data_IF_182217920483
#
_entry.id   IF_182217920483
#
_cell.length_a   1.000
_cell.length_b   1.000
_cell.length_c   1.000
_cell.angle_alpha   90.00
_cell.angle_beta   90.00
_cell.angle_gamma   90.00
#
_symmetry.space_group_name_H-M   'P 1'
#
loop_
_entity.id
_entity.type
_entity.pdbx_description
1 polymer ?
#
# COMPACT_ATOMS: atom_id res chain seq x y z
N UNK A 1 54.79 74.68 -38.02
CA UNK A 1 54.11 75.26 -38.71
C UNK A 1 53.81 74.65 -40.22
N UNK A 2 52.82 74.79 -40.90
CA UNK A 2 51.78 75.57 -40.81
C UNK A 2 50.81 74.50 -40.84
N UNK A 3 49.16 74.84 -40.00
CA UNK A 3 48.07 75.47 -40.70
C UNK A 3 47.09 74.60 -41.07
N UNK A 4 46.19 74.39 -40.53
CA UNK A 4 44.81 74.96 -39.72
C UNK A 4 43.52 75.14 -40.67
N UNK A 5 43.03 74.20 -41.23
CA UNK A 5 41.18 75.40 -41.24
C UNK A 5 40.40 73.80 -41.26
N UNK A 6 39.50 73.14 -40.37
CA UNK A 6 38.07 72.81 -40.37
C UNK A 6 36.86 72.98 -41.67
N UNK A 7 35.94 72.20 -41.30
CA UNK A 7 34.71 71.85 -41.60
C UNK A 7 33.81 70.70 -41.59
N UNK A 8 32.88 70.25 -41.09
CA UNK A 8 31.69 69.65 -40.67
C UNK A 8 31.15 68.38 -41.27
N UNK A 9 30.65 67.81 -39.76
CA UNK A 9 29.80 66.42 -40.54
C UNK A 9 29.04 65.95 -41.05
N UNK A 10 28.97 64.21 -41.03
CA UNK A 10 27.67 63.57 -40.72
C UNK A 10 28.52 62.29 -40.25
N UNK A 11 27.56 61.77 -38.89
CA UNK A 11 27.06 60.84 -38.74
C UNK A 11 26.22 60.15 -39.83
N UNK A 12 26.07 58.50 -40.03
CA UNK A 12 25.68 57.43 -38.36
C UNK A 12 26.12 56.37 -38.86
N UNK A 13 26.01 56.02 -38.28
CA UNK A 13 25.31 54.00 -37.68
C UNK A 13 26.66 53.33 -37.81
N UNK A 14 26.94 53.01 -36.07
CA UNK A 14 27.09 51.65 -35.59
C UNK A 14 26.80 50.46 -36.05
N UNK A 15 27.34 49.18 -36.10
CA UNK A 15 26.68 48.03 -34.93
C UNK A 15 28.27 47.08 -34.77
N UNK A 16 28.96 47.33 -34.00
CA UNK A 16 29.59 46.44 -33.30
C UNK A 16 28.87 45.10 -32.79
N UNK A 17 29.22 44.11 -32.39
CA UNK A 17 28.61 42.71 -31.94
C UNK A 17 30.07 42.53 -31.13
N UNK A 18 30.54 42.89 -30.24
CA UNK A 18 31.58 42.23 -28.51
C UNK A 18 31.20 42.78 -27.59
N UNK A 19 30.61 41.51 -26.92
CA UNK A 19 30.38 41.25 -25.59
C UNK A 19 28.41 41.80 -25.35
N UNK A 20 28.50 40.35 -24.54
CA UNK A 20 27.12 39.99 -23.80
C UNK A 20 27.49 38.60 -23.15
N UNK A 21 28.52 38.67 -22.17
CA UNK A 21 28.34 37.63 -21.36
C UNK A 21 27.47 38.91 -20.12
N UNK A 22 26.07 38.75 -20.06
CA UNK A 22 24.97 39.83 -19.51
C UNK A 22 25.11 39.25 -17.82
N UNK A 23 25.59 40.19 -16.91
CA UNK A 23 25.06 40.39 -15.74
C UNK A 23 23.78 40.23 -15.21
N UNK A 24 23.71 38.71 -15.00
CA UNK A 24 22.31 38.18 -14.44
C UNK A 24 22.16 38.61 -13.19
N UNK A 25 21.51 39.86 -13.00
CA UNK A 25 21.37 40.73 -11.80
C UNK A 25 20.66 39.18 -10.68
N UNK A 26 20.83 40.02 -9.59
CA UNK A 26 19.85 38.54 -8.47
C UNK A 26 18.52 38.27 -9.16
N UNK A 27 18.77 37.01 -9.50
CA UNK A 27 17.36 35.98 -9.49
C UNK A 27 16.24 36.23 -8.82
N UNK A 28 15.73 37.52 -8.61
CA UNK A 28 14.39 37.75 -7.68
C UNK A 28 12.98 36.93 -8.06
N UNK A 29 13.04 35.55 -6.91
CA UNK A 29 12.16 34.68 -7.20
C UNK A 29 10.79 34.90 -6.69
N UNK A 30 9.73 35.38 -7.20
CA UNK A 30 8.21 35.85 -6.34
C UNK A 30 7.31 34.91 -6.51
N UNK A 31 7.74 33.43 -6.18
CA UNK A 31 6.70 32.76 -6.32
C UNK A 31 7.14 32.20 -4.89
N UNK A 32 6.07 32.21 -4.03
CA UNK A 32 6.09 31.63 -2.66
C UNK A 32 6.60 30.39 -2.47
N UNK A 33 6.26 29.03 -3.26
CA UNK A 33 6.62 27.76 -3.55
C UNK A 33 7.85 27.50 -3.49
N UNK A 34 8.56 28.30 -4.67
CA UNK A 34 10.31 28.33 -5.04
C UNK A 34 10.59 29.12 -3.96
N UNK A 35 10.04 29.37 -2.96
CA UNK A 35 10.95 30.22 -1.68
C UNK A 35 11.27 29.21 -0.81
N UNK A 36 10.25 28.08 -0.62
CA UNK A 36 9.88 27.02 0.52
C UNK A 36 10.71 26.25 0.24
N UNK A 37 10.80 26.06 -1.28
CA UNK A 37 11.73 24.86 -1.97
C UNK A 37 13.35 24.96 -1.79
N UNK A 38 13.63 26.00 -2.04
CA UNK A 38 14.91 26.74 -2.36
C UNK A 38 15.35 27.02 -0.43
N UNK A 39 14.36 27.71 0.37
CA UNK A 39 15.14 27.34 2.02
C UNK A 39 15.20 26.24 2.78
N UNK A 40 14.03 25.02 2.13
CA UNK A 40 14.21 23.70 2.38
C UNK A 40 15.49 22.83 2.11
N UNK A 41 16.21 23.42 1.11
CA UNK A 41 16.69 22.86 0.40
C UNK A 41 18.57 23.20 0.79
N UNK A 42 18.44 24.72 1.39
CA UNK A 42 19.36 25.17 2.19
C UNK A 42 19.62 24.65 3.26
N UNK A 43 18.61 24.15 4.34
CA UNK A 43 18.49 23.91 5.51
C UNK A 43 19.27 22.62 5.33
N UNK A 44 19.44 22.15 4.56
CA UNK A 44 20.22 20.72 4.72
C UNK A 44 21.53 20.40 4.82
N UNK A 45 22.03 19.67 5.68
CA UNK A 45 23.41 19.00 6.47
C UNK A 45 23.89 18.78 4.93
N UNK A 46 25.53 18.48 5.05
CA UNK A 46 26.44 18.56 4.17
C UNK A 46 25.75 16.80 3.51
N UNK A 47 26.05 15.81 4.44
CA UNK A 47 25.43 14.57 4.43
C UNK A 47 23.96 14.18 3.18
N UNK A 48 23.59 15.03 3.44
CA UNK A 48 22.20 15.09 2.60
C UNK A 48 22.42 15.78 1.10
N UNK A 49 22.95 17.13 0.84
CA UNK A 49 23.19 17.58 0.17
C UNK A 49 24.02 16.77 -0.92
N UNK A 50 25.03 15.95 0.07
CA UNK A 50 25.61 14.60 -1.17
C UNK A 50 25.02 13.98 -2.00
N UNK A 51 24.10 13.49 -0.78
CA UNK A 51 23.11 12.53 -1.26
C UNK A 51 22.49 13.17 -2.79
N UNK A 52 21.84 14.39 -2.50
CA UNK A 52 21.09 15.04 -3.26
C UNK A 52 22.42 15.00 -4.51
N UNK A 53 23.13 15.46 -4.78
CA UNK A 53 24.40 15.48 -5.84
C UNK A 53 24.49 13.98 -6.39
N UNK A 54 24.76 13.31 -5.67
CA UNK A 54 25.02 12.22 -6.56
C UNK A 54 23.77 11.39 -7.35
N UNK A 55 22.55 11.72 -7.01
CA UNK A 55 21.26 11.13 -7.50
C UNK A 55 20.86 9.93 -6.67
N UNK A 56 21.54 9.80 -5.46
CA UNK A 56 20.90 8.75 -4.43
C UNK A 56 19.83 9.48 -3.38
N UNK A 57 19.36 10.67 -3.76
CA UNK A 57 18.17 10.75 -2.80
C UNK A 57 17.02 12.07 -3.80
N UNK A 58 15.97 11.75 -4.17
CA UNK A 58 14.86 12.53 -5.32
C UNK A 58 14.72 13.69 -4.42
N UNK A 59 14.61 14.93 -5.19
CA UNK A 59 14.65 16.12 -4.47
C UNK A 59 13.47 16.99 -3.52
N UNK A 60 12.09 15.59 -3.90
CA UNK A 60 11.39 15.54 -3.15
C UNK A 60 11.65 15.25 -1.97
N UNK A 61 12.27 14.25 -1.56
CA UNK A 61 12.86 14.14 -0.52
C UNK A 61 14.24 14.71 -0.01
N UNK A 62 14.91 15.56 -0.28
CA UNK A 62 15.59 16.29 0.02
C UNK A 62 14.76 17.70 0.57
N UNK A 63 13.69 18.18 0.00
CA UNK A 63 12.71 19.10 0.38
C UNK A 63 11.97 18.61 1.66
N UNK A 64 11.64 17.82 1.63
CA UNK A 64 10.34 17.11 2.76
C UNK A 64 11.84 17.18 3.90
N UNK A 65 13.16 16.50 4.15
CA UNK A 65 14.03 16.60 4.80
C UNK A 65 14.36 17.63 5.34
N UNK A 66 14.52 18.90 4.55
CA UNK A 66 15.46 20.12 4.98
C UNK A 66 14.16 21.24 5.41
N UNK A 67 12.88 20.57 5.09
CA UNK A 67 11.35 21.56 5.56
C UNK A 67 11.11 20.98 7.23
N UNK A 68 11.44 19.93 7.28
CA UNK A 68 10.83 18.82 8.75
C UNK A 68 11.65 19.12 9.61
N UNK A 69 12.85 18.34 9.03
CA UNK A 69 13.65 18.32 10.46
C UNK A 69 14.51 19.35 10.56
N UNK A 70 15.58 19.62 11.84
CA UNK A 70 16.39 20.21 12.45
C UNK A 70 17.58 19.77 12.02
N UNK A 71 18.68 20.38 12.11
CA UNK A 71 20.17 19.61 12.14
C UNK A 71 20.61 18.64 13.09
N UNK A 72 19.80 18.41 14.06
CA UNK A 72 20.50 16.74 14.77
C UNK A 72 19.66 15.79 14.78
N UNK A 73 18.26 16.52 14.18
CA UNK A 73 17.76 15.04 13.36
C UNK A 73 17.92 14.60 12.02
N UNK A 74 18.18 15.34 11.21
CA UNK A 74 18.96 15.01 10.20
C UNK A 74 20.31 14.43 10.42
N UNK A 75 21.19 14.64 11.20
CA UNK A 75 22.45 13.87 11.36
C UNK A 75 21.56 12.43 11.47
N UNK A 76 20.96 12.30 12.62
CA UNK A 76 20.45 10.91 13.17
C UNK A 76 19.73 10.14 12.14
N UNK A 77 19.03 10.62 11.34
CA UNK A 77 18.09 10.22 10.28
C UNK A 77 19.29 9.57 8.96
N UNK A 78 20.10 10.65 8.92
CA UNK A 78 21.15 10.23 7.84
C UNK A 78 21.96 8.92 8.15
N UNK A 79 22.42 9.07 9.09
CA UNK A 79 22.83 7.69 9.88
C UNK A 79 22.42 6.55 10.31
N UNK A 80 21.04 6.68 10.34
CA UNK A 80 19.97 5.63 10.48
C UNK A 80 19.45 5.16 9.25
N UNK A 81 19.48 5.79 8.01
CA UNK A 81 19.03 5.15 6.66
C UNK A 81 20.17 4.82 6.24
N UNK A 82 21.88 4.67 6.38
CA UNK A 82 22.91 4.23 5.75
C UNK A 82 22.96 3.01 6.73
N UNK A 83 22.81 2.97 8.21
CA UNK A 83 23.03 1.49 8.65
C UNK A 83 21.90 0.87 8.79
N UNK A 84 20.37 0.89 8.25
CA UNK A 84 19.60 0.19 8.63
C UNK A 84 18.68 -0.17 7.43
N UNK A 85 19.41 0.16 6.02
CA UNK A 85 18.93 -0.35 4.55
C UNK A 85 17.42 -0.04 4.36
N UNK A 86 16.73 1.54 4.39
CA UNK A 86 15.06 1.23 4.88
C UNK A 86 14.92 1.41 3.42
N UNK A 87 14.22 0.77 2.93
CA UNK A 87 13.19 0.41 1.95
C UNK A 87 12.68 1.14 1.51
N UNK A 88 12.29 2.15 0.03
CA UNK A 88 11.80 3.46 -0.28
C UNK A 88 10.34 3.62 0.00
N UNK A 89 9.56 2.91 0.52
CA UNK A 89 8.53 2.43 0.64
C UNK A 89 7.56 2.55 1.89
N UNK A 90 8.97 2.73 3.13
CA UNK A 90 8.77 3.14 4.53
C UNK A 90 10.21 4.73 4.90
N UNK A 91 10.11 5.16 4.16
CA UNK A 91 11.24 6.30 4.03
C UNK A 91 10.19 7.40 4.66
N UNK A 92 9.57 7.62 4.00
CA UNK A 92 8.32 8.97 4.39
C UNK A 92 7.87 8.47 6.09
N UNK A 93 7.80 7.15 6.57
CA UNK A 93 7.28 6.89 8.00
C UNK A 93 8.55 7.11 8.74
N UNK A 94 9.74 6.68 8.21
CA UNK A 94 11.06 7.33 9.16
C UNK A 94 11.11 8.11 9.33
N UNK A 95 11.37 9.01 8.52
CA UNK A 95 11.22 10.08 8.22
C UNK A 95 10.34 11.19 9.24
N UNK A 96 9.13 11.03 9.56
CA UNK A 96 8.27 10.94 10.46
C UNK A 96 8.57 10.37 11.08
N UNK A 97 8.70 9.64 11.92
CA UNK A 97 9.39 9.20 13.21
C UNK A 97 10.46 10.72 13.85
N UNK A 98 11.39 10.22 13.15
CA UNK A 98 12.66 11.23 13.38
C UNK A 98 11.94 12.58 13.41
N UNK A 99 11.12 13.57 12.97
CA UNK A 99 10.21 14.33 12.86
C UNK A 99 9.56 14.82 14.65
N UNK A 100 8.83 13.24 14.73
CA UNK A 100 8.32 13.29 15.95
C UNK A 100 9.26 13.18 17.20
N UNK A 101 10.45 12.97 16.97
CA UNK A 101 11.89 12.97 17.87
C UNK A 101 11.99 11.95 18.52
N UNK A 102 11.17 10.37 17.61
CA UNK A 102 11.16 8.83 18.38
C UNK A 102 12.62 8.73 18.77
N UNK A 103 13.01 7.95 19.66
CA UNK A 103 14.35 7.31 20.02
C UNK A 103 14.85 6.07 18.72
N UNK A 104 15.92 6.33 18.82
CA UNK A 104 16.31 4.80 17.30
C UNK A 104 16.08 3.88 17.49
N UNK A 105 15.90 3.19 18.54
CA UNK A 105 15.27 2.12 19.00
C UNK A 105 13.87 1.60 18.62
N UNK A 106 13.14 3.12 18.92
CA UNK A 106 11.51 2.69 18.65
C UNK A 106 11.20 2.36 17.41
N UNK A 107 11.91 3.61 16.45
CA UNK A 107 12.49 3.80 15.14
C UNK A 107 12.21 2.24 14.48
N UNK A 108 13.15 1.89 14.78
CA UNK A 108 13.46 0.16 13.89
C UNK A 108 12.55 -0.56 14.75
N UNK A 109 12.36 -0.54 15.58
CA UNK A 109 10.67 -1.47 16.11
C UNK A 109 9.66 -1.02 14.95
N UNK A 110 9.13 0.37 14.60
CA UNK A 110 8.10 0.73 14.07
C UNK A 110 8.58 0.07 12.28
N UNK A 111 9.89 0.28 12.00
CA UNK A 111 10.40 -0.21 10.98
C UNK A 111 10.13 -1.72 10.54
N UNK A 112 10.57 -2.56 11.92
CA UNK A 112 10.26 -3.83 12.15
C UNK A 112 8.35 -4.49 12.03
N UNK A 113 7.87 -3.30 12.67
CA UNK A 113 6.48 -3.73 12.26
C UNK A 113 5.76 -3.59 10.87
N UNK A 114 6.07 -2.51 10.39
CA UNK A 114 5.75 -2.13 8.91
C UNK A 114 5.94 -3.63 7.66
N UNK A 115 7.96 -4.05 8.33
CA UNK A 115 7.74 -5.12 7.53
C UNK A 115 6.82 -6.09 7.83
N UNK A 116 6.73 -6.36 8.97
CA UNK A 116 6.16 -7.28 9.84
C UNK A 116 4.56 -7.53 9.01
N UNK A 117 3.91 -6.67 8.97
CA UNK A 117 2.35 -5.96 8.52
C UNK A 117 2.56 -6.40 7.11
N UNK A 118 3.51 -6.26 6.31
CA UNK A 118 3.58 -6.60 4.76
C UNK A 118 3.37 -8.21 4.46
N UNK A 119 4.37 -8.98 5.81
CA UNK A 119 4.29 -10.20 5.42
C UNK A 119 3.11 -11.09 5.99
N UNK A 120 2.18 -10.52 6.72
CA UNK A 120 1.83 -10.88 7.75
C UNK A 120 0.41 -10.99 6.99
N UNK A 121 -0.15 -9.84 6.05
CA UNK A 121 -1.16 -9.61 5.45
C UNK A 121 -1.18 -10.40 3.85
N UNK A 122 0.10 -10.94 3.66
CA UNK A 122 0.17 -11.39 2.30
C UNK A 122 0.02 -13.00 2.93
N UNK A 123 0.69 -13.18 3.91
CA UNK A 123 0.19 -14.64 4.65
C UNK A 123 -1.18 -15.04 4.68
N UNK A 124 -1.82 -13.95 5.73
CA UNK A 124 -3.44 -13.73 5.86
C UNK A 124 -4.36 -13.70 4.46
N UNK A 125 -4.16 -12.82 3.69
CA UNK A 125 -5.34 -12.04 2.73
C UNK A 125 -6.36 -12.71 1.81
N UNK A 126 -6.18 -14.81 2.54
CA UNK A 126 -6.95 -15.63 1.83
C UNK A 126 -8.01 -15.70 3.19
N UNK A 127 -8.13 -15.10 4.21
CA UNK A 127 -8.75 -15.49 5.89
C UNK A 127 -9.25 -13.73 6.08
N UNK A 128 -10.88 -13.51 5.88
CA UNK A 128 -11.38 -12.88 5.77
C UNK A 128 -11.51 -12.30 7.32
N UNK A 129 -11.70 -13.04 7.91
CA UNK A 129 -11.85 -13.14 9.75
C UNK A 129 -10.56 -12.40 10.26
N UNK A 130 -9.54 -12.99 9.77
CA UNK A 130 -7.95 -12.26 10.27
C UNK A 130 -7.71 -11.31 9.56
N UNK A 131 -8.15 -10.59 8.10
CA UNK A 131 -7.74 -9.67 7.47
C UNK A 131 -8.72 -8.10 7.67
N UNK A 132 -9.68 -8.36 8.67
CA UNK A 132 -10.47 -7.67 9.37
C UNK A 132 -10.04 -7.36 10.81
N UNK A 133 -9.36 -8.33 11.43
CA UNK A 133 -8.36 -8.26 12.57
C UNK A 133 -7.28 -7.55 11.76
N UNK A 134 -6.63 -7.57 11.36
CA UNK A 134 -5.15 -7.12 10.81
C UNK A 134 -5.86 -5.58 10.62
N UNK A 135 -6.60 -5.37 9.70
CA UNK A 135 -6.75 -4.16 9.52
C UNK A 135 -7.42 -2.84 10.64
N UNK A 136 -7.70 -3.49 11.33
CA UNK A 136 -8.56 -2.62 13.01
C UNK A 136 -7.04 -2.61 13.44
N UNK A 137 -6.22 -3.47 13.57
CA UNK A 137 -5.10 -4.02 14.59
C UNK A 137 -4.06 -2.43 13.82
N UNK A 138 -3.91 -2.54 12.84
CA UNK A 138 -2.95 -1.50 11.77
C UNK A 138 -3.47 -0.68 11.69
N UNK A 139 -4.35 0.15 11.50
CA UNK A 139 -5.41 1.56 11.44
C UNK A 139 -5.07 2.33 12.93
N UNK A 140 -5.20 1.31 13.80
CA UNK A 140 -5.04 1.55 15.06
C UNK A 140 -3.90 2.39 15.47
N UNK A 141 -2.88 1.29 15.27
CA UNK A 141 -1.73 1.06 15.00
C UNK A 141 -0.78 2.95 14.11
N UNK A 142 -1.22 3.21 12.94
CA UNK A 142 -0.57 3.72 11.82
C UNK A 142 -1.54 5.07 12.44
N UNK A 143 -3.18 5.57 12.70
CA UNK A 143 -3.37 6.26 13.68
C UNK A 143 -2.30 7.28 14.69
N UNK A 144 -2.27 6.51 15.60
CA UNK A 144 -1.81 6.37 16.77
C UNK A 144 0.12 6.95 16.45
N UNK A 145 0.42 6.62 15.59
CA UNK A 145 1.62 6.48 15.10
C UNK A 145 1.97 7.54 14.13
N UNK A 146 0.82 7.96 13.18
CA UNK A 146 1.09 9.30 12.60
C UNK A 146 0.66 11.22 13.52
N UNK A 147 -0.28 10.34 14.09
CA UNK A 147 -0.80 11.33 14.79
C UNK A 147 0.19 12.01 16.19
N UNK A 148 1.47 11.15 16.10
CA UNK A 148 2.19 11.14 17.13
C UNK A 148 1.52 11.05 19.04
N UNK A 149 0.76 10.03 18.92
CA UNK A 149 -0.16 9.88 20.22
C UNK A 149 0.05 8.64 20.83
N UNK A 150 1.37 8.01 20.57
CA UNK A 150 1.68 7.10 20.85
C UNK A 150 2.40 7.43 21.79
N UNK A 151 2.79 6.58 23.27
CA UNK A 151 3.45 7.26 24.26
C UNK A 151 4.98 7.74 24.33
N UNK A 152 5.41 8.31 25.40
CA UNK A 152 6.55 8.76 25.04
C UNK A 152 7.53 8.13 26.12
N UNK A 153 7.37 7.63 27.49
CA UNK A 153 7.98 7.30 28.12
C UNK A 153 8.60 5.86 27.71
N UNK A 154 9.91 5.88 27.61
CA UNK A 154 10.42 4.51 26.97
C UNK A 154 9.83 3.19 27.68
N UNK A 155 9.77 2.44 28.46
CA UNK A 155 8.91 1.62 29.37
C UNK A 155 7.38 1.43 28.35
N UNK A 156 6.52 1.90 28.53
CA UNK A 156 5.20 2.26 27.72
C UNK A 156 5.26 2.29 25.99
N UNK A 157 6.38 2.88 25.41
CA UNK A 157 6.39 3.13 24.57
C UNK A 157 6.69 1.62 23.64
N UNK A 158 7.70 0.86 24.26
CA UNK A 158 8.19 -0.35 23.74
C UNK A 158 7.24 -0.95 24.40
N UNK A 159 6.26 -1.35 25.55
CA UNK A 159 5.38 -2.30 25.46
C UNK A 159 4.06 -1.95 23.98
N UNK A 160 3.79 -0.66 23.77
CA UNK A 160 2.97 -0.27 22.99
C UNK A 160 3.13 -1.03 21.83
N UNK A 161 4.44 -0.68 21.16
CA UNK A 161 4.81 -1.45 20.15
C UNK A 161 5.27 -2.98 19.65
N UNK A 162 5.94 -3.53 21.19
CA UNK A 162 5.61 -5.26 21.22
C UNK A 162 3.99 -5.59 21.60
N UNK A 163 3.63 -4.66 21.34
CA UNK A 163 1.73 -5.25 21.56
C UNK A 163 1.23 -5.48 20.32
N UNK A 164 1.59 -4.39 19.34
CA UNK A 164 1.55 -4.67 17.88
C UNK A 164 1.88 -5.70 17.36
N UNK A 165 3.21 -5.64 17.47
CA UNK A 165 4.36 -6.71 16.91
C UNK A 165 3.74 -8.32 17.16
N UNK A 166 3.38 -8.71 18.25
CA UNK A 166 2.88 -9.82 19.19
C UNK A 166 1.76 -10.08 18.35
N UNK A 167 0.62 -9.07 18.19
CA UNK A 167 -0.90 -9.00 17.34
C UNK A 167 -0.40 -9.46 15.88
N UNK A 168 0.46 -9.33 14.96
CA UNK A 168 0.97 -9.09 13.90
C UNK A 168 1.05 -10.32 13.97
N UNK A 169 2.41 -12.05 14.95
CA UNK A 169 2.97 -12.61 14.53
C UNK A 169 1.72 -13.44 14.76
N UNK A 170 1.07 -13.66 15.77
CA UNK A 170 -0.11 -14.21 16.27
C UNK A 170 -1.27 -14.42 15.18
N UNK A 171 -1.82 -13.31 14.26
CA UNK A 171 -2.37 -13.50 13.27
C UNK A 171 -1.55 -14.05 12.01
N UNK A 172 0.14 -14.41 12.02
CA UNK A 172 0.12 -15.15 10.94
C UNK A 172 0.49 -16.47 11.60
N UNK A 173 0.66 -16.73 12.59
CA UNK A 173 0.53 -17.61 13.32
C UNK A 173 -0.94 -18.75 13.56
N UNK A 174 -1.94 -18.04 13.27
CA UNK A 174 -3.15 -18.68 13.33
C UNK A 174 -3.64 -18.71 11.70
N UNK A 175 -2.97 -18.26 10.50
CA UNK A 175 -2.75 -18.41 9.01
C UNK A 175 -2.38 -19.67 9.22
N UNK A 176 -1.10 -19.84 9.50
CA UNK A 176 -0.30 -21.24 9.77
C UNK A 176 -1.05 -22.59 9.79
N UNK A 177 -1.48 -22.60 11.07
CA UNK A 177 -3.07 -23.49 11.34
C UNK A 177 -3.81 -24.23 10.87
N UNK A 178 -4.43 -22.52 10.33
CA UNK A 178 -5.75 -22.74 9.43
C UNK A 178 -5.48 -23.49 8.27
N UNK A 179 -4.13 -23.34 7.42
CA UNK A 179 -3.62 -23.89 6.16
C UNK A 179 -3.50 -25.43 6.46
N UNK A 180 -3.23 -25.76 7.91
CA UNK A 180 -3.16 -26.99 7.74
C UNK A 180 -4.61 -27.96 8.16
N UNK A 181 -5.63 -27.24 8.71
CA UNK A 181 -7.12 -27.73 8.59
C UNK A 181 -7.52 -27.96 7.12
N UNK A 182 -7.11 -26.65 6.01
CA UNK A 182 -7.46 -26.88 4.95
C UNK A 182 -7.16 -27.62 4.36
N UNK A 183 -6.14 -28.11 4.57
CA UNK A 183 -5.17 -28.98 3.54
C UNK A 183 -5.30 -30.82 4.10
N UNK A 184 -5.72 -31.13 5.68
CA UNK A 184 -6.48 -32.65 6.13
C UNK A 184 -8.03 -32.47 5.57
N UNK A 185 -8.77 -31.16 5.65
CA UNK A 185 -10.25 -31.50 5.18
C UNK A 185 -10.37 -31.87 3.76
N UNK A 186 -8.87 -31.44 2.51
CA UNK A 186 -9.27 -31.88 1.06
C UNK A 186 -8.53 -32.98 1.08
N UNK A 187 -7.72 -33.87 1.75
CA UNK A 187 -7.30 -35.06 1.56
C UNK A 187 -7.75 -36.15 2.49
N UNK A 188 -8.99 -36.20 3.52
CA UNK A 188 -10.01 -37.37 3.69
C UNK A 188 -11.48 -36.91 3.17
N UNK A 189 -11.76 -37.24 2.26
CA UNK A 189 -13.28 -36.88 1.99
C UNK A 189 -13.29 -38.26 2.44
N UNK A 190 -13.77 -38.13 3.76
CA UNK A 190 -15.02 -39.35 4.36
C UNK A 190 -16.03 -38.59 4.90
N UNK A 191 -17.15 -38.22 4.64
CA UNK A 191 -18.44 -38.07 4.96
C UNK A 191 -18.78 -37.68 6.09
N UNK A 192 -19.39 -36.76 6.67
CA UNK A 192 -20.36 -35.85 7.72
C UNK A 192 -20.82 -35.14 7.37
N UNK A 193 -22.00 -34.84 6.56
CA UNK A 193 -22.97 -33.81 6.91
C UNK A 193 -23.11 -33.21 8.25
N UNK A 194 -23.09 -31.64 8.18
CA UNK A 194 -23.46 -31.06 9.54
C UNK A 194 -23.86 -29.73 9.64
N UNK A 195 -24.82 -29.31 9.52
CA UNK A 195 -25.80 -28.25 9.21
C UNK A 195 -24.76 -27.17 9.80
N UNK A 196 -25.15 -26.08 8.74
CA UNK A 196 -24.96 -24.53 8.94
C UNK A 196 -25.91 -23.93 8.60
N UNK A 197 -27.12 -22.85 9.26
CA UNK A 197 -28.17 -22.09 9.10
C UNK A 197 -27.53 -20.74 8.22
N UNK A 198 -29.08 -19.86 8.20
CA UNK A 198 -29.13 -18.92 7.24
C UNK A 198 -28.66 -17.50 8.05
N UNK A 199 -27.28 -16.96 6.93
CA UNK A 199 -27.13 -15.52 7.22
C UNK A 199 -27.66 -14.68 6.49
N UNK A 200 -27.61 -13.31 6.63
CA UNK A 200 -28.30 -11.75 6.37
C UNK A 200 -28.58 -12.00 5.04
N UNK A 201 -30.29 -11.77 4.80
CA UNK A 201 -30.88 -11.90 3.34
C UNK A 201 -30.08 -11.53 2.42
N UNK A 202 -29.82 -12.75 1.47
CA UNK A 202 -29.11 -13.54 0.88
C UNK A 202 -29.48 -13.22 -0.80
N UNK A 203 -28.97 -12.62 -1.44
CA UNK A 203 -28.92 -11.99 -2.58
C UNK A 203 -28.94 -13.91 -3.38
N UNK A 204 -29.68 -13.83 -4.00
CA UNK A 204 -30.01 -15.45 -4.58
C UNK A 204 -28.67 -15.67 -5.69
N UNK A 205 -28.21 -17.24 -5.34
CA UNK A 205 -27.22 -17.38 -6.30
C UNK A 205 -27.11 -17.45 -7.49
N UNK A 206 -28.26 -17.02 -7.99
CA UNK A 206 -28.21 -16.34 -9.25
C UNK A 206 -27.90 -15.24 -10.18
N UNK A 207 -28.10 -14.48 -8.79
CA UNK A 207 -27.62 -12.90 -8.72
C UNK A 207 -25.94 -12.68 -8.23
N UNK A 208 -25.34 -13.75 -7.79
CA UNK A 208 -24.28 -13.48 -7.09
C UNK A 208 -23.07 -14.06 -8.64
N UNK A 209 -23.65 -15.25 -9.50
CA UNK A 209 -23.29 -15.81 -10.51
C UNK A 209 -23.35 -14.93 -11.59
N UNK A 210 -23.93 -14.20 -11.66
CA UNK A 210 -24.45 -12.58 -12.37
C UNK A 210 -25.37 -13.44 -14.06
N UNK A 211 -26.25 -14.15 -13.32
CA UNK A 211 -27.52 -14.93 -14.47
C UNK A 211 -28.90 -14.45 -13.73
N UNK A 212 -29.77 -14.05 -14.97
CA UNK A 212 -31.09 -13.97 -14.58
C UNK A 212 -31.78 -14.80 -13.45
N UNK A 213 -32.68 -14.49 -12.76
CA UNK A 213 -33.26 -15.60 -11.64
C UNK A 213 -34.42 -16.32 -12.16
N UNK A 214 -33.99 -15.90 -13.59
CA UNK A 214 -35.34 -17.11 -13.88
C UNK A 214 -34.35 -17.81 -15.14
N UNK A 215 -33.06 -17.85 -15.12
CA UNK A 215 -31.83 -18.63 -15.92
C UNK A 215 -32.20 -20.03 -16.05
N UNK A 216 -32.17 -20.49 -17.09
CA UNK A 216 -32.26 -22.02 -17.59
C UNK A 216 -30.72 -22.73 -16.61
N UNK A 217 -31.06 -23.73 -15.97
CA UNK A 217 -29.85 -24.91 -15.50
C UNK A 217 -28.68 -24.60 -16.34
N UNK A 218 -29.08 -24.85 -18.20
CA UNK A 218 -27.65 -24.99 -18.67
C UNK A 218 -26.63 -23.92 -18.74
N UNK A 219 -27.60 -22.41 -18.34
CA UNK A 219 -26.90 -21.34 -18.18
C UNK A 219 -26.03 -21.21 -16.87
N UNK A 220 -26.96 -21.29 -15.67
CA UNK A 220 -26.13 -21.75 -14.33
C UNK A 220 -25.18 -22.63 -14.41
N UNK A 221 -24.95 -23.53 -14.81
CA UNK A 221 -23.94 -24.69 -14.97
C UNK A 221 -22.82 -24.18 -16.06
N UNK A 222 -22.95 -23.20 -17.10
CA UNK A 222 -22.07 -22.34 -18.00
C UNK A 222 -21.20 -21.85 -17.37
N UNK A 223 -22.01 -20.66 -16.55
CA UNK A 223 -21.87 -19.43 -16.08
C UNK A 223 -20.77 -19.33 -14.55
N UNK A 224 -21.21 -21.00 -13.79
CA UNK A 224 -20.71 -21.33 -12.84
C UNK A 224 -19.30 -22.01 -13.17
N UNK A 225 -19.37 -23.10 -14.27
CA UNK A 225 -17.85 -23.61 -14.68
C UNK A 225 -17.30 -22.38 -15.62
N UNK A 226 -17.27 -21.47 -15.74
CA UNK A 226 -16.96 -20.24 -15.86
C UNK A 226 -16.24 -19.54 -15.26
N UNK A 227 -17.01 -18.84 -14.23
CA UNK A 227 -16.53 -18.75 -12.75
C UNK A 227 -15.04 -19.48 -11.89
N UNK A 228 -15.69 -20.73 -12.06
CA UNK A 228 -14.80 -21.17 -10.68
C UNK A 228 -13.36 -21.79 -11.83
N UNK A 229 -13.16 -21.85 -13.10
CA UNK A 229 -11.90 -21.80 -14.56
C UNK A 229 -10.79 -20.17 -13.50
N UNK A 230 -11.77 -19.32 -13.52
CA UNK A 230 -11.55 -17.72 -13.40
C UNK A 230 -10.91 -17.16 -12.23
N UNK A 231 -11.78 -17.82 -11.15
CA UNK A 231 -11.41 -18.07 -9.57
C UNK A 231 -10.76 -18.82 -9.03
N UNK A 232 -10.32 -19.66 -10.14
CA UNK A 232 -9.07 -20.72 -9.52
C UNK A 232 -8.04 -20.35 -8.85
N UNK A 233 -7.95 -20.76 -7.44
CA UNK A 233 -6.73 -19.89 -6.71
C UNK A 233 -5.33 -20.64 -7.47
N UNK A 234 -5.07 -21.38 -8.11
CA UNK A 234 -3.82 -22.45 -8.98
C UNK A 234 -3.36 -20.81 -10.20
N UNK A 235 -4.76 -20.34 -10.51
CA UNK A 235 -4.52 -19.02 -11.54
C UNK A 235 -4.27 -17.70 -10.98
N UNK A 236 -4.02 -17.62 -9.92
CA UNK A 236 -4.33 -16.29 -9.40
C UNK A 236 -5.87 -15.44 -8.83
N UNK A 237 -6.70 -16.76 -8.82
CA UNK A 237 -8.10 -16.34 -8.17
C UNK A 237 -8.50 -16.46 -6.93
N UNK A 238 -9.81 -15.71 -6.26
CA UNK A 238 -9.80 -15.94 -5.15
C UNK A 238 -10.53 -17.09 -4.49
N UNK A 239 -9.32 -18.25 -3.86
CA UNK A 239 -10.12 -19.43 -2.98
C UNK A 239 -11.43 -19.12 -2.10
N UNK A 240 -11.88 -18.32 -1.54
CA UNK A 240 -13.13 -17.89 -0.87
C UNK A 240 -14.32 -17.50 -2.04
N UNK A 241 -14.61 -16.88 -3.35
CA UNK A 241 -14.74 -16.86 -4.27
C UNK A 241 -15.19 -18.19 -5.00
N UNK A 242 -14.25 -18.79 -5.08
CA UNK A 242 -14.03 -20.27 -5.57
C UNK A 242 -14.71 -21.11 -4.70
N UNK A 243 -15.06 -20.94 -3.27
CA UNK A 243 -15.14 -21.45 -2.61
C UNK A 243 -16.96 -21.75 -2.82
N UNK A 244 -17.12 -20.48 -3.09
CA UNK A 244 -18.91 -19.59 -2.10
C UNK A 244 -19.80 -20.43 -3.57
N UNK A 245 -18.87 -19.81 -4.94
CA UNK A 245 -19.54 -20.18 -5.96
C UNK A 245 -19.19 -21.88 -6.34
N UNK A 246 -18.63 -22.78 -5.86
CA UNK A 246 -19.09 -23.96 -5.79
C UNK A 246 -19.60 -24.29 -4.91
N UNK A 247 -19.78 -24.33 -3.64
CA UNK A 247 -20.88 -24.48 -2.74
C UNK A 247 -22.26 -24.27 -3.04
N UNK A 248 -22.26 -23.10 -3.72
CA UNK A 248 -23.00 -22.69 -4.45
C UNK A 248 -24.12 -23.60 -5.61
N UNK A 249 -23.00 -23.73 -6.54
CA UNK A 249 -23.38 -24.55 -7.47
C UNK A 249 -23.73 -26.56 -7.40
N UNK A 250 -23.06 -26.68 -6.25
CA UNK A 250 -22.75 -27.93 -5.55
C UNK A 250 -24.60 -28.25 -5.00
N UNK A 251 -25.17 -27.10 -4.51
CA UNK A 251 -26.68 -27.22 -3.73
C UNK A 251 -27.54 -27.30 -4.66
N UNK A 252 -27.41 -26.21 -6.12
CA UNK A 252 -28.37 -26.43 -6.88
C UNK A 252 -28.12 -27.84 -8.17
N UNK A 253 -27.24 -28.15 -7.87
CA UNK A 253 -26.89 -29.65 -8.69
C UNK A 253 -28.20 -30.37 -7.72
N UNK A 254 -27.77 -30.96 -6.79
CA UNK A 254 -28.52 -31.64 -5.60
C UNK A 254 -30.24 -31.06 -5.79
N UNK A 255 -30.50 -29.60 -5.52
CA UNK A 255 -31.77 -29.23 -5.85
C UNK A 255 -32.21 -29.57 -7.29
N UNK A 256 -31.54 -29.29 -8.45
CA UNK A 256 -31.93 -30.03 -9.47
C UNK A 256 -32.30 -31.65 -10.03
N UNK A 257 -31.12 -32.48 -9.49
CA UNK A 257 -31.38 -34.03 -9.51
C UNK A 257 -32.23 -34.29 -8.24
N UNK A 258 -33.10 -34.09 -8.11
CA UNK A 258 -34.06 -34.11 -6.65
C UNK A 258 -35.00 -33.80 -7.46
N UNK A 259 -35.11 -32.77 -8.25
CA UNK A 259 -36.09 -32.32 -9.27
C UNK A 259 -36.62 -33.83 -10.41
N UNK A 260 -35.75 -33.73 -10.99
CA UNK A 260 -35.67 -35.19 -11.73
C UNK A 260 -35.79 -36.45 -11.45
N UNK A 261 -35.66 -36.56 -9.96
CA UNK A 261 -36.23 -38.46 -9.58
C UNK A 261 -37.48 -38.08 -9.09
N UNK A 262 -38.26 -36.83 -8.63
CA UNK A 262 -39.50 -36.84 -8.44
C UNK A 262 -40.49 -36.82 -9.78
N UNK A 263 -39.96 -36.53 -10.51
CA UNK A 263 -40.76 -36.55 -12.16
C UNK A 263 -40.76 -37.94 -12.59
N UNK A 264 -39.64 -38.71 -12.47
CA UNK A 264 -39.77 -39.85 -12.42
C UNK A 264 -40.84 -41.07 -11.62
N UNK A 265 -41.40 -40.44 -10.68
CA UNK A 265 -41.76 -40.81 -9.61
C UNK A 265 -43.39 -40.28 -9.91
N UNK A 266 -43.89 -39.49 -10.69
CA UNK A 266 -44.85 -38.64 -10.64
C UNK A 266 -45.64 -39.33 -11.69
N UNK A 267 -45.57 -40.12 -13.08
CA UNK A 267 -46.11 -40.55 -13.85
C UNK A 267 -46.03 -42.40 -13.85
N UNK A 268 -46.95 -42.39 -12.94
CA UNK A 268 -47.17 -43.99 -12.56
C UNK A 268 -48.49 -44.09 -11.50
N UNK A 269 -49.74 -43.18 -11.48
CA UNK A 269 -51.17 -43.36 -11.29
C UNK A 269 -52.22 -42.71 -11.86
N UNK A 270 -52.33 -43.41 -12.84
CA UNK A 270 -53.38 -43.55 -13.52
C UNK A 270 -54.69 -44.24 -12.46
#
# INVERSE_FOLDING_TARGET
>A
MPLSHYGEEKSPVNHGDGSAFENRGPVVVQEGYLIEIVNALTNLIPGWTRKLQSGSLKLQAAVQIGSTLDRERQEGFLEFVTDTNVPDLYWGKMMHAFALGMPEWSIQLVLGIYKLAGNTKAAIVMYNDLMDQYEILMRQFEYEFLEGELPTEDDELELALQTVENGLRELGRQAGHDKKRYNRSYGDSSSSSSDIGPGPREASFQTIIGVDENASWEEIRKQSRRLLKKLHPDRGGSAYLFHWVKKGYDAEIAKNSKLEAFDEKGEGRF
#
